data_IF_353145508679
#
_entry.id   IF_353145508679
#
_cell.length_a   1.000
_cell.length_b   1.000
_cell.length_c   1.000
_cell.angle_alpha   90.00
_cell.angle_beta   90.00
_cell.angle_gamma   90.00
#
_symmetry.space_group_name_H-M   'P 1'
#
loop_
_entity.id
_entity.type
_entity.pdbx_description
1 polymer ?
#
# COMPACT_ATOMS: atom_id res chain seq x y z
N UNK A 1 -0.14 -27.25 -35.76
CA UNK A 1 0.30 -25.59 -34.65
C UNK A 1 -0.38 -26.06 -33.61
N UNK A 2 0.81 -25.86 -32.13
CA UNK A 2 0.20 -25.99 -31.49
C UNK A 2 0.35 -24.12 -30.67
N UNK A 3 -0.56 -23.86 -30.11
CA UNK A 3 -0.87 -22.56 -29.41
C UNK A 3 -0.48 -22.82 -28.18
N UNK A 4 1.11 -21.75 -28.15
CA UNK A 4 2.22 -21.66 -26.97
C UNK A 4 0.76 -20.64 -26.17
N UNK A 5 -0.01 -20.56 -25.35
CA UNK A 5 -0.83 -19.87 -24.92
C UNK A 5 0.52 -19.19 -24.31
N UNK A 6 0.58 -17.85 -24.55
CA UNK A 6 0.76 -16.60 -23.52
C UNK A 6 0.94 -16.60 -21.85
N UNK A 7 2.09 -16.96 -21.41
CA UNK A 7 1.83 -17.27 -19.94
C UNK A 7 2.08 -15.41 -19.82
N UNK A 8 1.08 -14.70 -19.15
CA UNK A 8 0.97 -13.32 -18.61
C UNK A 8 1.86 -13.96 -17.34
N UNK A 9 2.80 -12.94 -17.81
CA UNK A 9 4.05 -12.98 -16.31
C UNK A 9 3.22 -12.27 -15.08
N UNK A 10 2.55 -10.77 -15.15
CA UNK A 10 1.31 -10.49 -14.49
C UNK A 10 0.47 -11.13 -13.56
N UNK A 11 0.14 -12.62 -14.11
CA UNK A 11 -0.92 -13.23 -12.91
C UNK A 11 -0.25 -13.27 -11.58
N UNK A 12 1.31 -13.56 -11.86
CA UNK A 12 2.31 -14.10 -10.65
C UNK A 12 2.17 -12.94 -9.99
N UNK A 13 1.90 -11.53 -9.85
CA UNK A 13 2.64 -10.63 -9.04
C UNK A 13 1.83 -10.64 -7.19
N UNK A 14 0.42 -10.49 -7.75
CA UNK A 14 -0.49 -10.42 -6.33
C UNK A 14 -1.08 -11.98 -6.10
N UNK A 15 -0.98 -12.57 -5.18
CA UNK A 15 -1.87 -13.97 -4.38
C UNK A 15 -2.91 -13.43 -3.96
N UNK A 16 -3.76 -13.74 -3.82
CA UNK A 16 -4.48 -13.95 -3.00
C UNK A 16 -5.21 -15.92 -2.78
N UNK A 17 -5.79 -15.59 -1.16
CA UNK A 17 -6.25 -16.92 -1.04
C UNK A 17 -7.59 -17.38 -1.55
N UNK A 18 -7.76 -17.03 -2.86
CA UNK A 18 -8.72 -17.18 -3.79
C UNK A 18 -8.45 -18.28 -4.83
N UNK A 19 -9.05 -19.35 -5.42
CA UNK A 19 -9.05 -20.02 -6.54
C UNK A 19 -8.77 -19.63 -7.82
N UNK A 20 -8.85 -18.38 -8.21
CA UNK A 20 -8.37 -17.85 -9.38
C UNK A 20 -7.05 -17.30 -9.18
N UNK A 21 -6.05 -17.18 -9.76
CA UNK A 21 -4.65 -16.94 -10.12
C UNK A 21 -4.73 -16.05 -11.68
N UNK A 22 -6.21 -15.84 -12.36
CA UNK A 22 -5.92 -15.47 -13.77
C UNK A 22 -5.53 -13.87 -13.74
N UNK A 23 -5.74 -13.39 -12.74
CA UNK A 23 -5.91 -11.75 -12.90
C UNK A 23 -4.60 -11.07 -11.94
N UNK A 24 -3.92 -10.07 -13.17
CA UNK A 24 -3.29 -9.48 -12.15
C UNK A 24 -3.03 -8.21 -11.06
N UNK A 25 -3.94 -7.73 -10.96
CA UNK A 25 -4.94 -7.21 -9.90
C UNK A 25 -6.27 -7.85 -9.96
N UNK A 26 -6.69 -7.25 -8.39
CA UNK A 26 -7.88 -8.09 -7.86
C UNK A 26 -8.65 -6.80 -7.27
N UNK A 27 -9.65 -6.63 -7.82
CA UNK A 27 -10.96 -5.84 -7.23
C UNK A 27 -10.60 -6.44 -5.72
N UNK A 28 -11.08 -5.50 -4.58
CA UNK A 28 -11.59 -5.74 -3.34
C UNK A 28 -13.06 -6.27 -3.12
N UNK A 29 -14.05 -6.38 -4.09
CA UNK A 29 -14.97 -6.95 -4.40
C UNK A 29 -14.92 -8.42 -4.67
N UNK A 30 -13.71 -8.89 -4.81
CA UNK A 30 -12.94 -9.89 -5.42
C UNK A 30 -12.47 -11.30 -4.40
N UNK A 31 -12.44 -10.16 -3.43
CA UNK A 31 -12.05 -10.92 -2.10
C UNK A 31 -13.23 -11.73 -1.77
N UNK A 32 -12.97 -13.21 -1.59
CA UNK A 32 -13.88 -14.14 -0.58
C UNK A 32 -14.56 -13.27 0.54
N UNK A 33 -15.87 -13.54 1.16
CA UNK A 33 -16.13 -13.49 2.64
C UNK A 33 -15.09 -14.51 3.24
N UNK A 34 -14.12 -13.83 4.16
CA UNK A 34 -13.91 -14.69 4.99
C UNK A 34 -11.84 -14.90 4.44
N UNK A 35 -12.12 -14.06 3.18
CA UNK A 35 -10.66 -14.12 2.42
C UNK A 35 -9.59 -13.81 3.43
N UNK A 36 -8.65 -13.47 3.14
CA UNK A 36 -6.87 -12.90 4.02
C UNK A 36 -6.53 -12.10 2.98
N UNK A 37 -5.81 -11.14 2.87
CA UNK A 37 -5.19 -9.84 2.67
C UNK A 37 -4.15 -10.37 3.28
N UNK A 38 -2.43 -10.00 2.43
CA UNK A 38 -1.23 -9.86 3.05
C UNK A 38 -0.91 -8.50 2.46
N UNK A 39 -0.53 -7.80 3.53
CA UNK A 39 -0.20 -5.95 3.22
C UNK A 39 0.96 -5.57 3.49
N UNK A 40 2.28 -5.36 2.93
CA UNK A 40 3.10 -4.21 3.25
C UNK A 40 3.03 -2.73 3.52
N UNK A 41 3.24 -2.57 4.59
CA UNK A 41 3.03 -0.38 4.56
C UNK A 41 4.78 -0.32 5.16
N UNK A 42 5.14 0.93 4.31
CA UNK A 42 6.04 1.22 4.80
C UNK A 42 5.95 2.97 5.47
N UNK A 43 6.02 3.44 6.73
CA UNK A 43 5.91 4.03 7.55
C UNK A 43 7.31 4.94 7.77
N UNK A 44 7.53 5.49 6.57
CA UNK A 44 8.44 6.62 6.55
C UNK A 44 8.56 8.06 7.55
N UNK A 45 9.01 8.09 8.68
CA UNK A 45 9.36 9.27 9.15
C UNK A 45 10.25 10.63 8.57
N UNK A 46 10.18 11.62 9.16
CA UNK A 46 10.94 12.76 8.68
C UNK A 46 12.21 12.58 10.04
N UNK A 47 13.35 12.41 9.88
CA UNK A 47 14.76 12.73 10.46
C UNK A 47 14.24 13.65 11.18
N UNK A 48 14.45 13.65 12.57
CA UNK A 48 14.31 14.39 13.63
C UNK A 48 12.69 15.00 13.92
N UNK A 49 11.70 14.54 13.30
CA UNK A 49 10.12 14.72 13.73
C UNK A 49 9.48 13.50 13.43
N UNK A 50 9.00 12.59 14.37
CA UNK A 50 8.41 11.63 13.83
C UNK A 50 6.75 11.69 13.70
N UNK A 51 6.16 12.92 14.32
CA UNK A 51 5.01 13.17 13.62
C UNK A 51 4.41 13.48 11.82
N UNK A 52 6.01 13.58 11.34
CA UNK A 52 5.74 13.51 10.03
C UNK A 52 6.13 12.72 9.55
N UNK A 53 5.27 11.99 8.61
CA UNK A 53 5.70 10.64 8.02
C UNK A 53 5.51 10.94 6.19
N UNK A 54 6.07 10.27 5.65
CA UNK A 54 6.19 10.30 4.00
C UNK A 54 4.42 9.84 3.67
N UNK A 55 3.92 10.33 3.24
CA UNK A 55 2.52 9.89 2.10
C UNK A 55 2.74 10.71 0.71
N UNK A 56 1.83 10.05 0.04
CA UNK A 56 1.75 10.77 -1.37
C UNK A 56 0.67 10.40 -1.82
N UNK A 57 0.37 11.85 -3.18
CA UNK A 57 -1.00 11.22 -3.92
C UNK A 57 -0.65 10.53 -4.84
N UNK A 58 -1.64 9.69 -5.57
CA UNK A 58 -1.23 8.17 -6.71
C UNK A 58 -1.33 9.35 -7.66
N UNK A 59 -0.69 9.37 -8.59
CA UNK A 59 -0.65 9.72 -10.11
C UNK A 59 -1.55 8.05 -10.82
N UNK A 60 -2.56 8.90 -11.22
CA UNK A 60 -3.64 7.77 -12.03
C UNK A 60 -2.61 7.14 -13.09
N UNK A 61 -1.62 7.88 -13.52
CA UNK A 61 -1.27 7.02 -14.94
C UNK A 61 -0.10 6.50 -14.81
N UNK A 62 0.10 5.98 -13.54
CA UNK A 62 1.46 5.25 -13.17
C UNK A 62 0.84 3.78 -13.07
N UNK A 63 2.01 2.62 -13.20
CA UNK A 63 1.09 1.23 -13.17
C UNK A 63 0.62 0.90 -11.95
N UNK A 64 -0.23 1.41 -11.62
CA UNK A 64 -0.79 0.65 -10.02
C UNK A 64 -1.55 -0.95 -9.87
N UNK A 65 -2.09 -1.17 -10.60
CA UNK A 65 -2.34 -2.60 -11.17
C UNK A 65 -0.83 -3.48 -10.71
N UNK A 66 0.35 -3.26 -10.93
CA UNK A 66 1.38 -3.99 -10.83
C UNK A 66 1.81 -3.18 -9.76
N UNK A 67 2.46 -2.27 -9.30
CA UNK A 67 3.02 -1.28 -8.05
C UNK A 67 2.25 -1.87 -7.04
N UNK A 68 0.54 -1.56 -7.08
CA UNK A 68 0.10 -1.81 -5.63
C UNK A 68 -1.32 -2.38 -5.25
N UNK A 69 -1.36 -2.95 -6.54
CA UNK A 69 -2.44 -4.42 -6.57
C UNK A 69 -3.99 -3.76 -7.08
N UNK A 70 -4.06 -2.26 -7.26
CA UNK A 70 -4.90 -1.51 -7.59
C UNK A 70 -5.65 -1.32 -8.88
N UNK A 71 -7.26 -1.78 -8.96
CA UNK A 71 -7.40 -1.80 -10.09
C UNK A 71 -7.83 0.32 -10.71
N UNK A 72 -8.41 0.27 -11.99
CA UNK A 72 -8.39 1.48 -12.23
C UNK A 72 -9.69 2.20 -11.44
N UNK A 73 -10.29 1.67 -10.88
CA UNK A 73 -11.81 1.86 -10.04
C UNK A 73 -11.05 2.42 -8.61
N UNK A 74 -10.46 1.98 -8.11
CA UNK A 74 -9.45 2.32 -6.63
C UNK A 74 -8.78 3.20 -7.02
N UNK A 75 -8.02 3.40 -8.32
CA UNK A 75 -7.19 4.50 -8.61
C UNK A 75 -7.90 5.79 -8.46
N UNK A 76 -8.75 5.66 -9.22
CA UNK A 76 -10.12 7.17 -9.30
C UNK A 76 -10.21 7.30 -8.02
N UNK A 77 -10.96 6.69 -7.47
CA UNK A 77 -11.27 6.85 -5.77
C UNK A 77 -10.62 7.18 -4.79
N UNK A 78 -9.16 6.86 -4.78
CA UNK A 78 -8.05 7.29 -4.09
C UNK A 78 -7.13 8.25 -4.19
N UNK A 79 -7.02 8.33 -5.54
CA UNK A 79 -6.21 9.83 -6.52
C UNK A 79 -6.25 10.85 -5.46
N UNK A 80 -7.37 10.95 -4.61
CA UNK A 80 -7.12 12.68 -3.88
C UNK A 80 -6.80 12.72 -2.61
N UNK A 81 -6.71 11.36 -2.18
CA UNK A 81 -6.20 11.09 -0.56
C UNK A 81 -4.88 10.81 -0.44
N UNK A 82 -3.93 11.61 1.01
CA UNK A 82 -2.70 11.26 1.20
C UNK A 82 -2.93 9.74 1.10
N UNK A 83 -1.86 9.10 1.43
CA UNK A 83 -1.89 7.18 0.92
C UNK A 83 -0.54 6.98 1.39
N UNK A 84 0.24 6.20 2.09
CA UNK A 84 1.07 5.28 2.80
C UNK A 84 2.02 4.51 1.27
N UNK A 85 2.69 4.37 1.17
CA UNK A 85 3.45 3.43 0.30
C UNK A 85 3.71 2.02 0.45
N UNK A 86 2.62 1.66 -0.14
CA UNK A 86 2.14 0.15 0.25
C UNK A 86 1.78 -0.60 -0.60
N UNK A 87 1.55 -1.91 -0.75
CA UNK A 87 1.51 -2.57 -1.98
C UNK A 87 1.07 -4.57 -1.35
N UNK A 88 0.11 -5.30 -1.79
CA UNK A 88 0.11 -6.72 -1.15
C UNK A 88 1.47 -7.70 -1.92
N UNK A 89 1.27 -8.77 -0.69
CA UNK A 89 2.61 -9.36 -0.91
C UNK A 89 2.34 -10.22 -2.40
N UNK A 90 3.57 -10.06 -3.20
CA UNK A 90 3.74 -11.26 -4.40
C UNK A 90 3.32 -12.56 -3.68
N UNK A 91 2.89 -13.24 -4.55
CA UNK A 91 3.16 -14.94 -4.55
C UNK A 91 4.17 -15.41 -4.00
N UNK A 92 4.64 -16.13 -3.02
CA UNK A 92 5.89 -16.69 -2.47
C UNK A 92 7.12 -15.15 -2.34
N UNK A 93 6.10 -13.88 -2.12
CA UNK A 93 7.51 -12.99 -1.52
C UNK A 93 7.66 -13.03 0.34
N UNK A 94 8.59 -12.90 0.27
CA UNK A 94 8.67 -12.46 2.11
C UNK A 94 8.38 -11.13 2.64
N UNK A 95 7.75 -10.95 3.52
CA UNK A 95 7.59 -9.32 3.79
C UNK A 95 8.52 -8.62 3.89
N UNK A 96 9.73 -8.85 4.28
CA UNK A 96 10.71 -8.22 3.87
C UNK A 96 11.60 -7.43 2.63
N UNK A 97 10.69 -8.92 1.32
CA UNK A 97 11.15 -8.49 0.29
C UNK A 97 10.27 -7.56 -0.42
N UNK A 98 8.66 -7.81 0.23
CA UNK A 98 7.46 -6.86 -0.33
C UNK A 98 8.39 -5.35 0.08
N UNK A 99 8.70 -4.98 1.41
CA UNK A 99 9.23 -3.53 1.19
C UNK A 99 10.03 -3.18 0.40
N UNK A 100 11.06 -3.89 0.57
CA UNK A 100 11.91 -3.49 -0.12
C UNK A 100 11.67 -3.11 -1.91
N UNK A 101 10.87 -3.99 -2.21
CA UNK A 101 10.11 -3.90 -3.91
C UNK A 101 9.47 -2.31 -3.47
N UNK A 102 8.62 -2.32 -2.51
CA UNK A 102 7.57 -0.88 -2.51
C UNK A 102 8.79 0.54 -2.75
N UNK A 103 10.00 -0.15 -1.44
CA UNK A 103 10.36 1.25 -1.07
C UNK A 103 11.30 1.47 -2.92
N UNK A 104 11.72 0.68 -3.69
CA UNK A 104 12.40 0.27 -5.08
C UNK A 104 11.17 1.04 -5.97
N UNK A 105 10.01 0.41 -5.81
CA UNK A 105 9.02 0.86 -7.26
C UNK A 105 8.16 2.10 -6.49
N UNK A 106 7.98 2.55 -5.45
CA UNK A 106 6.79 3.63 -5.01
C UNK A 106 7.78 4.98 -4.51
N UNK A 107 9.19 4.69 -4.12
CA UNK A 107 9.67 5.50 -3.34
C UNK A 107 11.14 5.66 -4.31
N UNK A 108 11.55 4.65 -5.50
CA UNK A 108 12.55 5.33 -6.00
C UNK A 108 14.23 5.06 -5.03
N UNK A 109 14.24 4.41 -3.84
CA UNK A 109 14.83 4.69 -2.43
C UNK A 109 15.09 2.87 -2.22
N UNK A 110 16.00 2.02 -3.09
CA UNK A 110 15.98 0.89 -2.69
C UNK A 110 17.26 0.16 -1.32
N UNK A 111 18.10 1.62 -1.26
CA UNK A 111 18.72 1.34 -0.33
C UNK A 111 18.16 2.14 1.73
N UNK A 112 17.40 2.43 1.04
CA UNK A 112 16.09 2.87 2.58
C UNK A 112 16.14 2.10 3.44
N UNK A 113 16.77 1.89 4.63
CA UNK A 113 16.87 1.40 6.00
C UNK A 113 15.63 1.25 6.49
N UNK A 114 15.02 -0.01 6.90
CA UNK A 114 13.98 -0.44 7.23
C UNK A 114 14.15 -1.53 8.63
N UNK A 115 13.18 -1.29 9.34
CA UNK A 115 13.13 -1.95 10.85
C UNK A 115 12.71 -3.20 10.49
N UNK A 116 12.85 -4.19 11.18
CA UNK A 116 11.62 -5.77 11.50
C UNK A 116 10.39 -5.14 11.37
N UNK A 117 9.59 -5.53 10.76
CA UNK A 117 7.90 -5.36 10.69
C UNK A 117 7.32 -5.52 12.34
N UNK A 118 6.57 -4.44 12.40
CA UNK A 118 4.48 -4.85 12.94
C UNK A 118 4.27 -5.53 12.67
N UNK A 119 3.60 -6.73 13.13
CA UNK A 119 2.37 -7.19 12.59
C UNK A 119 0.91 -7.03 12.96
N UNK A 120 -0.09 -6.51 12.30
CA UNK A 120 -1.03 -6.45 12.57
C UNK A 120 -2.11 -7.13 12.35
N UNK A 121 -3.27 -7.10 12.43
CA UNK A 121 -4.46 -8.15 12.34
C UNK A 121 -5.69 -8.11 12.64
N UNK A 122 -6.44 -7.35 11.56
CA UNK A 122 -8.11 -7.42 11.90
C UNK A 122 -9.03 -7.83 11.10
N UNK A 123 -9.73 -7.60 10.97
CA UNK A 123 -10.97 -7.75 10.03
C UNK A 123 -11.66 -6.23 9.23
N UNK A 124 -10.93 -6.01 7.96
CA UNK A 124 -11.44 -5.25 7.39
C UNK A 124 -12.42 -5.01 6.65
N UNK A 125 -13.45 -4.05 7.00
CA UNK A 125 -14.72 -3.53 6.71
C UNK A 125 -14.14 -2.68 4.85
N UNK A 126 -14.50 -2.70 4.00
CA UNK A 126 -14.52 -1.45 2.99
C UNK A 126 -14.86 -0.20 3.88
N UNK A 127 -14.97 0.74 3.76
CA UNK A 127 -15.92 1.84 4.31
C UNK A 127 -16.43 2.45 2.73
N UNK A 128 -15.60 2.73 1.93
CA UNK A 128 -15.79 3.22 0.46
C UNK A 128 -16.62 2.38 -0.48
N UNK A 129 -16.41 0.87 -0.20
CA UNK A 129 -16.95 -0.12 -1.00
C UNK A 129 -17.89 -0.85 -0.16
N UNK A 130 -19.35 -0.49 -0.03
CA UNK A 130 -20.17 -1.13 0.94
C UNK A 130 -20.38 -2.41 0.72
N UNK A 131 -20.79 -3.11 -0.72
CA UNK A 131 -21.00 -4.08 -1.41
C UNK A 131 -19.66 -5.17 -1.08
N UNK A 132 -18.48 -4.87 -1.07
CA UNK A 132 -17.02 -5.61 -0.50
C UNK A 132 -17.48 -6.37 0.60
N UNK A 133 -16.96 -7.23 0.50
CA UNK A 133 -17.51 -8.47 1.53
C UNK A 133 -16.04 -8.31 2.75
N UNK A 134 -16.16 -7.84 4.35
CA UNK A 134 -15.19 -7.99 4.64
C UNK A 134 -14.48 -9.41 5.10
N UNK A 135 -12.73 -9.00 4.77
CA UNK A 135 -11.72 -9.88 5.40
C UNK A 135 -11.16 -9.34 6.05
N UNK A 136 -9.70 -10.59 6.31
CA UNK A 136 -9.27 -10.84 7.29
C UNK A 136 -8.07 -9.97 6.40
N UNK A 137 -7.11 -9.13 7.39
CA UNK A 137 -5.77 -8.34 6.50
C UNK A 137 -5.23 -8.69 7.92
N UNK A 138 -3.63 -9.17 7.41
CA UNK A 138 -2.41 -8.90 8.04
C UNK A 138 -1.85 -8.02 7.25
N UNK A 139 -0.98 -7.30 8.40
CA UNK A 139 -0.44 -6.28 7.77
C UNK A 139 1.40 -6.50 8.54
N UNK A 140 1.82 -6.14 7.56
CA UNK A 140 3.24 -5.81 7.94
C UNK A 140 3.75 -4.17 7.66
N UNK A 141 4.01 -3.47 8.96
CA UNK A 141 4.32 -2.57 9.07
C UNK A 141 5.78 -1.96 9.35
N UNK A 142 6.21 -1.70 8.36
CA UNK A 142 7.66 -1.45 8.52
C UNK A 142 8.40 0.25 8.50
N UNK A 143 9.08 0.75 9.61
CA UNK A 143 9.72 2.07 10.23
C UNK A 143 11.09 1.66 9.05
N UNK A 144 10.96 3.03 8.89
CA UNK A 144 12.01 3.93 8.13
C UNK A 144 11.95 5.28 8.84
N UNK A 145 13.47 6.25 8.00
CA UNK A 145 13.12 7.43 8.73
C UNK A 145 14.27 8.07 7.43
N UNK A 146 14.03 8.84 6.92
CA UNK A 146 14.43 9.44 5.71
C UNK A 146 14.34 11.28 6.40
N UNK A 147 15.62 12.03 5.81
CA UNK A 147 15.66 13.51 5.30
C UNK A 147 14.78 13.98 4.62
N UNK A 148 14.05 15.30 5.32
CA UNK A 148 13.13 15.92 4.42
C UNK A 148 13.94 16.28 2.51
N UNK A 149 15.34 16.63 2.72
CA UNK A 149 15.98 16.94 1.26
C UNK A 149 16.26 15.61 0.54
N UNK A 150 15.88 14.33 1.17
CA UNK A 150 16.10 13.33 0.69
C UNK A 150 14.53 12.29 0.05
N UNK A 151 13.67 13.14 0.17
CA UNK A 151 12.24 12.45 -0.63
C UNK A 151 12.25 12.91 -2.15
N UNK A 152 11.97 11.91 -2.34
CA UNK A 152 12.48 10.87 -4.21
C UNK A 152 11.72 12.30 -4.89
N UNK A 153 12.16 12.25 -6.24
CA UNK A 153 10.22 12.39 -7.18
C UNK A 153 10.46 11.31 -7.53
N UNK A 154 9.55 10.47 -7.39
CA UNK A 154 9.03 9.07 -7.71
C UNK A 154 7.55 9.26 -8.37
N UNK A 155 7.95 8.20 -9.89
CA UNK A 155 6.84 8.46 -10.62
C UNK A 155 5.73 7.86 -10.61
N UNK A 156 5.23 7.08 -9.33
CA UNK A 156 4.28 6.63 -8.79
C UNK A 156 3.30 7.98 -7.98
N UNK A 157 3.60 9.30 -8.16
CA UNK A 157 2.95 10.02 -7.54
C UNK A 157 3.00 11.17 -7.97
N UNK A 158 1.72 11.70 -8.13
CA UNK A 158 1.93 13.31 -8.29
C UNK A 158 2.21 13.88 -7.29
N UNK A 159 2.26 13.61 -6.02
CA UNK A 159 2.71 14.36 -4.62
C UNK A 159 3.28 13.64 -3.75
N UNK A 160 4.59 14.23 -3.59
CA UNK A 160 4.94 12.80 -2.32
C UNK A 160 5.87 13.49 -1.47
N UNK A 161 5.05 13.70 0.13
CA UNK A 161 6.08 14.52 0.91
C UNK A 161 6.09 13.74 2.17
N UNK A 162 6.54 14.58 3.32
CA UNK A 162 6.49 14.45 5.06
C UNK A 162 5.04 15.36 5.51
N UNK A 163 3.91 14.52 5.42
CA UNK A 163 2.84 15.05 5.84
C UNK A 163 2.62 15.10 7.49
N UNK A 164 2.01 16.27 8.16
CA UNK A 164 2.33 16.64 9.42
C UNK A 164 0.77 15.84 10.16
N UNK A 165 1.33 14.99 10.85
CA UNK A 165 0.21 14.41 11.23
C UNK A 165 -0.72 15.07 12.21
N UNK A 166 -0.23 16.22 12.64
CA UNK A 166 -0.20 17.09 14.16
C UNK A 166 -1.89 18.18 13.10
N UNK A 167 -1.68 18.32 11.70
CA UNK A 167 -2.46 19.34 10.93
C UNK A 167 -3.49 18.81 10.43
N UNK A 168 -2.99 16.80 9.82
CA UNK A 168 -3.77 16.56 8.98
C UNK A 168 -5.04 16.01 9.54
N UNK A 169 -6.23 15.65 9.17
CA UNK A 169 -7.09 15.12 9.42
C UNK A 169 -7.52 13.87 8.94
N UNK A 170 -8.01 12.73 9.35
CA UNK A 170 -8.06 11.18 9.33
C UNK A 170 -9.09 11.34 7.52
N UNK A 171 -9.58 11.97 7.44
CA UNK A 171 -10.63 12.52 6.42
C UNK A 171 -9.54 12.60 5.18
N UNK A 172 -8.21 13.14 5.07
CA UNK A 172 -7.50 14.02 4.23
C UNK A 172 -6.82 12.26 3.29
N UNK A 173 -6.75 11.48 4.33
CA UNK A 173 -5.68 9.93 3.98
C UNK A 173 -7.23 8.92 3.56
N UNK A 174 -6.46 8.29 2.42
CA UNK A 174 -7.16 7.22 1.45
C UNK A 174 -6.96 6.49 2.06
N UNK A 175 -7.90 5.68 1.35
CA UNK A 175 -7.68 3.12 1.67
C UNK A 175 -7.21 3.49 3.12
N UNK A 176 -8.11 3.72 4.10
CA UNK A 176 -8.47 3.72 5.24
C UNK A 176 -6.81 3.60 5.69
N UNK A 177 -5.70 4.04 5.78
CA UNK A 177 -4.53 3.92 5.79
C UNK A 177 -4.43 4.71 7.12
N UNK A 178 -5.60 5.83 7.89
CA UNK A 178 -5.32 6.46 8.80
C UNK A 178 -5.57 4.90 9.48
N UNK A 179 -5.83 4.07 9.72
CA UNK A 179 -6.37 2.92 10.53
C UNK A 179 -4.78 2.29 10.44
N UNK A 180 -4.07 1.62 9.59
CA UNK A 180 -3.05 1.73 9.66
C UNK A 180 -1.70 2.87 10.45
N UNK A 181 -1.72 3.69 9.92
CA UNK A 181 -1.15 4.66 10.71
C UNK A 181 -1.32 4.83 12.64
N UNK A 182 -2.08 4.71 13.25
CA UNK A 182 -2.92 4.81 14.31
C UNK A 182 -2.27 3.12 14.85
N UNK A 183 -2.37 2.14 14.17
CA UNK A 183 -2.07 0.54 14.51
C UNK A 183 -0.38 0.91 14.34
N UNK A 184 0.17 1.95 13.45
CA UNK A 184 1.81 1.96 14.17
C UNK A 184 2.00 2.68 15.36
N UNK A 185 1.11 3.33 15.73
CA UNK A 185 1.07 3.81 16.92
C UNK A 185 1.56 5.47 16.89
N UNK A 186 1.02 6.30 15.76
CA UNK A 186 1.04 7.01 15.51
C UNK A 186 -0.61 8.00 15.92
N UNK A 187 -0.54 8.72 16.05
CA UNK A 187 -1.66 9.86 15.84
C UNK A 187 -1.53 11.16 15.04
N UNK A 188 -2.86 11.35 14.60
CA UNK A 188 -3.71 12.86 13.70
C UNK A 188 -3.52 13.79 15.63
N UNK A 189 -3.93 15.18 15.17
CA UNK A 189 -4.02 16.17 15.60
C UNK A 189 -5.31 16.30 15.65
N UNK A 190 -5.91 16.19 14.55
CA UNK A 190 -7.38 16.46 13.69
C UNK A 190 -7.89 15.23 14.18
N UNK A 191 -9.75 14.94 14.48
CA UNK A 191 -10.71 14.09 14.08
C UNK A 191 -11.08 14.17 12.73
#
# INVERSE_FOLDING_TARGET
MRHRGRIMTTDRRFSRFSKSRDTAAFSITEIPVGGVCLSAFLIVTEAGDPKKILMGHMDPAAPWDHMGALDPSRVEVHSRGWMLPSSHLIFQESPGDAARRIAREQLESPDLSLSEPKVVSEAYTPKRFPDAPAHWDIEFLFRGEMPAAEVPHAAAWTELAFVDLRRTAKSEVARSHEDVIESAGLRFGRD
#
